data_IF_220587752680
#
_entry.id   IF_220587752680
#
_cell.length_a   1.000
_cell.length_b   1.000
_cell.length_c   1.000
_cell.angle_alpha   90.00
_cell.angle_beta   90.00
_cell.angle_gamma   90.00
#
_symmetry.space_group_name_H-M   'P 1'
#
loop_
_entity.id
_entity.type
_entity.pdbx_description
1 polymer ?
#
# COMPACT_ATOMS: atom_id res chain seq x y z
N UNK A 1 -18.85 13.67 -18.34
CA UNK A 1 -17.48 13.58 -17.77
C UNK A 1 -17.54 11.94 -17.80
N UNK A 2 -16.54 11.26 -18.68
CA UNK A 2 -16.28 9.88 -18.45
C UNK A 2 -15.31 9.26 -17.31
N UNK A 3 -16.09 8.76 -16.41
CA UNK A 3 -15.44 8.30 -14.73
C UNK A 3 -14.57 7.58 -15.90
N UNK A 4 -13.16 8.01 -15.34
CA UNK A 4 -11.63 7.37 -15.38
C UNK A 4 -11.87 5.81 -14.64
N UNK A 5 -12.82 4.97 -14.92
CA UNK A 5 -12.63 3.78 -14.10
C UNK A 5 -11.37 2.99 -14.04
N UNK A 6 -10.58 3.09 -13.33
CA UNK A 6 -9.62 2.56 -13.58
C UNK A 6 -9.37 1.20 -12.82
N UNK A 7 -9.32 0.27 -14.46
CA UNK A 7 -9.52 -1.12 -14.74
C UNK A 7 -8.22 -2.08 -13.83
N UNK A 8 -8.97 -2.66 -12.39
CA UNK A 8 -8.75 -3.36 -11.68
C UNK A 8 -8.33 -4.66 -11.92
N UNK A 9 -7.08 -4.56 -12.39
CA UNK A 9 -6.51 -5.67 -13.17
C UNK A 9 -5.96 -6.42 -11.94
N UNK A 10 -5.64 -7.98 -13.01
CA UNK A 10 -5.07 -9.27 -11.35
C UNK A 10 -3.92 -8.32 -10.67
N UNK A 11 -2.89 -8.30 -11.63
CA UNK A 11 -1.81 -7.00 -11.07
C UNK A 11 -2.03 -6.13 -9.81
N UNK A 12 -2.98 -5.17 -10.28
CA UNK A 12 -3.49 -4.47 -8.86
C UNK A 12 -3.64 -5.40 -7.75
N UNK A 13 -4.43 -6.18 -8.22
CA UNK A 13 -5.07 -7.09 -6.87
C UNK A 13 -3.74 -7.99 -6.20
N UNK A 14 -3.08 -8.38 -7.21
CA UNK A 14 -1.71 -8.81 -6.39
C UNK A 14 -0.88 -7.98 -5.56
N UNK A 15 -0.67 -6.83 -6.38
CA UNK A 15 0.29 -6.20 -5.07
C UNK A 15 -0.28 -5.49 -4.08
N UNK A 16 -2.11 -4.94 -4.59
CA UNK A 16 -2.53 -5.05 -2.85
C UNK A 16 -2.42 -6.22 -2.03
N UNK A 17 -2.31 -7.11 -2.39
CA UNK A 17 -2.66 -8.50 -1.61
C UNK A 17 -1.02 -8.68 -0.94
N UNK A 18 0.04 -8.90 -1.68
CA UNK A 18 1.12 -8.55 -1.36
C UNK A 18 1.59 -7.44 -0.25
N UNK A 19 1.14 -6.09 -0.54
CA UNK A 19 1.41 -4.77 0.03
C UNK A 19 0.78 -5.26 1.93
N UNK A 20 -0.23 -5.88 1.89
CA UNK A 20 -1.38 -6.08 2.86
C UNK A 20 -0.18 -7.38 3.59
N UNK A 21 -0.28 -8.49 3.03
CA UNK A 21 0.51 -9.37 3.24
C UNK A 21 1.96 -9.58 3.76
N UNK A 22 2.58 -8.17 3.55
CA UNK A 22 3.72 -7.58 3.92
C UNK A 22 3.77 -7.07 5.32
N UNK A 23 2.41 -7.36 6.20
CA UNK A 23 2.65 -6.98 7.31
C UNK A 23 2.77 -7.97 8.37
N UNK A 24 3.11 -9.60 8.18
CA UNK A 24 3.67 -10.37 8.65
C UNK A 24 5.21 -10.82 8.88
N UNK A 25 6.03 -9.78 8.05
CA UNK A 25 7.20 -9.74 7.53
C UNK A 25 8.16 -8.31 8.52
N UNK A 26 7.36 -8.38 10.23
CA UNK A 26 7.73 -7.29 10.87
C UNK A 26 9.36 -6.13 10.81
N UNK A 27 8.07 -4.77 9.97
CA UNK A 27 8.42 -4.24 9.69
C UNK A 27 8.88 -3.76 8.01
N UNK A 28 9.28 -5.09 7.65
CA UNK A 28 9.60 -4.62 6.19
C UNK A 28 8.22 -4.23 5.29
N UNK A 29 6.99 -4.65 5.75
CA UNK A 29 5.52 -4.16 5.06
C UNK A 29 5.41 -2.50 5.18
N UNK A 30 6.35 -1.58 6.08
CA UNK A 30 6.43 0.01 6.16
C UNK A 30 7.12 0.38 4.96
N UNK A 31 8.01 -0.34 4.67
CA UNK A 31 9.14 0.10 3.62
C UNK A 31 7.94 -0.76 2.42
N UNK A 32 7.84 -1.74 1.87
CA UNK A 32 6.63 -2.22 1.16
C UNK A 32 5.80 -1.40 0.68
N UNK A 33 4.79 -0.58 1.64
CA UNK A 33 3.90 0.37 1.52
C UNK A 33 4.53 1.82 0.79
N UNK A 34 5.60 2.17 1.34
CA UNK A 34 6.58 3.28 0.91
C UNK A 34 6.68 3.10 -0.88
N UNK A 35 7.70 2.02 -0.97
CA UNK A 35 8.39 1.96 -1.94
C UNK A 35 7.03 1.67 -2.66
N UNK A 36 6.17 1.06 -2.67
CA UNK A 36 4.34 0.91 -3.39
C UNK A 36 3.85 2.41 -3.99
N UNK A 37 4.16 3.49 -2.60
CA UNK A 37 3.31 4.72 -2.89
C UNK A 37 4.26 5.22 -3.62
N UNK A 38 5.69 5.79 -3.24
CA UNK A 38 6.73 6.44 -4.52
C UNK A 38 6.85 5.77 -5.76
N UNK A 39 6.60 4.45 -6.05
CA UNK A 39 6.70 3.81 -7.51
C UNK A 39 5.64 3.88 -8.50
N UNK A 40 3.86 4.00 -7.34
CA UNK A 40 2.52 3.86 -8.00
C UNK A 40 2.36 5.38 -7.96
N UNK A 41 2.82 6.41 -7.14
CA UNK A 41 2.41 7.71 -6.84
C UNK A 41 2.10 8.99 -8.23
N UNK A 42 2.37 8.70 -9.04
CA UNK A 42 2.63 9.19 -10.75
C UNK A 42 1.64 7.85 -11.67
N UNK A 43 1.50 6.58 -11.91
CA UNK A 43 1.19 5.54 -12.35
C UNK A 43 -0.78 5.46 -11.71
N UNK A 44 -1.03 5.64 -10.16
CA UNK A 44 -2.20 5.05 -10.24
C UNK A 44 -2.42 5.78 -8.48
N UNK A 45 -3.08 6.88 -8.76
CA UNK A 45 -3.72 7.44 -7.41
C UNK A 45 -4.69 6.34 -6.00
N UNK A 46 -4.93 5.51 -6.71
CA UNK A 46 -5.71 4.69 -6.04
C UNK A 46 -4.58 3.79 -5.62
N UNK A 47 -3.66 3.08 -6.52
CA UNK A 47 -2.64 2.49 -4.91
C UNK A 47 -1.71 2.75 -4.20
N UNK A 48 -1.42 4.18 -4.69
CA UNK A 48 -0.54 4.96 -4.00
C UNK A 48 -1.82 5.24 -2.84
N UNK A 49 -2.65 5.14 -2.44
CA UNK A 49 -3.45 6.09 -1.81
C UNK A 49 -3.53 4.81 -0.86
N UNK A 50 -3.55 3.41 -0.99
CA UNK A 50 -3.89 2.15 -0.67
C UNK A 50 -2.53 1.68 0.31
N UNK A 51 -1.44 2.06 -0.57
CA UNK A 51 -0.02 1.87 0.05
C UNK A 51 0.15 2.81 1.06
N UNK A 52 -0.24 3.94 1.03
CA UNK A 52 0.12 5.02 1.99
C UNK A 52 -0.68 4.54 3.40
N UNK A 53 -1.95 3.98 3.06
CA UNK A 53 -2.75 3.91 4.19
C UNK A 53 -1.97 2.90 4.91
N UNK A 54 -1.52 1.62 4.35
CA UNK A 54 -1.13 0.32 4.50
C UNK A 54 0.59 0.53 5.40
N UNK A 55 1.31 1.79 4.99
CA UNK A 55 2.34 2.04 5.87
C UNK A 55 1.87 2.93 6.59
N UNK A 56 0.90 3.71 6.76
CA UNK A 56 0.43 4.51 8.17
C UNK A 56 -0.14 3.51 9.27
N UNK A 57 -0.92 2.66 8.97
CA UNK A 57 -1.59 2.05 9.70
C UNK A 57 0.00 0.40 10.10
N UNK A 58 0.58 0.23 9.74
CA UNK A 58 1.97 -0.64 10.06
C UNK A 58 2.57 0.64 11.26
N UNK A 59 2.83 1.98 10.51
CA UNK A 59 3.32 2.85 11.71
C UNK A 59 2.78 2.62 13.26
N UNK A 60 1.26 3.04 13.04
CA UNK A 60 0.79 3.55 14.39
C UNK A 60 0.41 2.18 14.44
N UNK A 61 0.38 0.89 13.90
CA UNK A 61 1.01 -0.57 15.32
C UNK A 61 1.98 -0.90 15.66
N UNK A 62 2.98 -0.24 14.93
CA UNK A 62 4.63 -0.52 15.75
C UNK A 62 4.80 0.68 16.49
N UNK A 63 4.16 2.00 16.74
CA UNK A 63 4.62 2.71 18.01
C UNK A 63 3.52 2.46 19.22
N UNK A 64 2.65 1.18 18.93
CA UNK A 64 1.51 1.06 19.97
C UNK A 64 2.32 -0.35 20.56
N UNK A 65 2.93 -0.82 19.66
CA UNK A 65 3.57 -1.96 20.47
C UNK A 65 4.80 -2.07 21.07
N UNK A 66 5.54 -0.53 20.62
CA UNK A 66 7.05 -0.37 21.21
C UNK A 66 6.54 0.74 22.39
N UNK A 67 5.74 1.27 22.60
CA UNK A 67 5.55 2.45 23.55
C UNK A 67 4.59 1.70 24.80
#
# INVERSE_FOLDING_TARGET
>A
MSENQEVLTTENRLLAALAHGAVITQGLGLLAGVIVYVTQREKSRWAAFQALQAAVYQLATLLVTIG
#
